data_IF_598136302479
#
_entry.id   IF_598136302479
#
_cell.length_a   1.000
_cell.length_b   1.000
_cell.length_c   1.000
_cell.angle_alpha   90.00
_cell.angle_beta   90.00
_cell.angle_gamma   90.00
#
_symmetry.space_group_name_H-M   'P 1'
#
loop_
_entity.id
_entity.type
_entity.pdbx_description
1 polymer ?
#
# COMPACT_ATOMS: atom_id res chain seq x y z
N UNK A 1 6.53 8.46 -3.57
CA UNK A 1 5.26 8.70 -3.58
C UNK A 1 4.61 9.70 -4.57
N UNK A 2 3.76 9.72 -5.45
CA UNK A 2 3.15 10.60 -6.27
C UNK A 2 1.77 10.71 -6.03
N UNK A 3 1.72 12.09 -6.15
CA UNK A 3 0.19 12.68 -5.77
C UNK A 3 -0.45 13.32 -6.53
N UNK A 4 -1.79 12.61 -7.25
CA UNK A 4 -2.32 12.81 -8.38
C UNK A 4 -3.64 13.35 -7.79
N UNK A 5 -3.72 14.77 -8.65
CA UNK A 5 -5.47 15.28 -8.90
C UNK A 5 -6.48 14.25 -9.56
N UNK A 6 -7.33 13.65 -8.75
CA UNK A 6 -8.56 13.07 -9.62
C UNK A 6 -9.30 13.57 -9.47
N UNK A 7 -10.44 13.90 -10.73
CA UNK A 7 -11.75 14.43 -11.13
C UNK A 7 -12.82 13.83 -10.01
N UNK A 8 -12.69 12.60 -9.09
CA UNK A 8 -13.44 11.50 -8.44
C UNK A 8 -13.84 12.43 -6.87
N UNK A 9 -14.90 12.67 -6.33
CA UNK A 9 -15.22 12.67 -5.05
C UNK A 9 -14.64 12.43 -4.05
N UNK A 10 -14.07 11.22 -3.97
CA UNK A 10 -13.14 10.32 -2.90
C UNK A 10 -11.72 9.88 -3.22
N UNK A 11 -10.87 10.21 -2.17
CA UNK A 11 -9.70 10.11 -2.36
C UNK A 11 -9.75 8.36 -1.79
N UNK A 12 -8.36 7.83 -2.76
CA UNK A 12 -7.88 6.91 -3.14
C UNK A 12 -6.81 6.41 -3.25
N UNK A 13 -6.21 5.33 -2.86
CA UNK A 13 -4.51 5.33 -2.91
C UNK A 13 -4.30 4.17 -4.46
N UNK A 14 -3.62 3.94 -5.10
CA UNK A 14 -3.11 2.94 -6.15
C UNK A 14 -1.81 3.11 -6.31
N UNK A 15 -1.46 1.69 -6.75
CA UNK A 15 -0.23 1.33 -6.81
C UNK A 15 0.68 1.99 -7.83
N UNK A 16 1.31 1.92 -7.74
CA UNK A 16 2.76 1.71 -9.52
C UNK A 16 3.57 0.87 -9.56
N UNK A 17 3.17 -0.16 -10.38
CA UNK A 17 4.46 -1.23 -10.29
C UNK A 17 5.07 -1.24 -11.28
N UNK A 18 6.68 -0.78 -11.28
CA UNK A 18 7.68 -0.74 -12.28
C UNK A 18 7.86 -2.46 -12.61
N UNK A 19 7.77 -2.35 -14.83
CA UNK A 19 8.03 -3.34 -15.23
C UNK A 19 9.37 -2.55 -16.45
N UNK A 20 10.19 -3.24 -16.39
CA UNK A 20 10.87 -3.47 -17.98
C UNK A 20 10.01 -3.79 -19.37
N UNK A 21 9.13 -4.62 -19.34
CA UNK A 21 8.31 -4.79 -20.19
C UNK A 21 6.89 -5.13 -19.45
N UNK A 22 6.34 -3.35 -19.58
CA UNK A 22 5.27 -3.46 -19.69
C UNK A 22 4.00 -3.83 -20.22
N UNK A 23 4.07 -4.11 -21.30
CA UNK A 23 3.42 -5.10 -22.10
C UNK A 23 3.32 -6.43 -22.38
N UNK A 24 4.45 -6.92 -21.23
CA UNK A 24 4.00 -8.54 -20.64
C UNK A 24 3.63 -8.31 -19.48
N UNK A 25 4.09 -7.68 -18.55
CA UNK A 25 3.26 -7.06 -17.30
C UNK A 25 1.88 -6.73 -17.25
N UNK A 26 1.50 -5.90 -18.29
CA UNK A 26 0.26 -5.92 -18.34
C UNK A 26 -0.63 -7.58 -19.19
N UNK A 27 -0.19 -8.25 -19.88
CA UNK A 27 -0.53 -9.53 -20.55
C UNK A 27 -1.04 -10.24 -18.73
N UNK A 28 0.40 -10.80 -18.14
CA UNK A 28 0.65 -11.31 -16.40
C UNK A 28 -0.41 -10.80 -16.12
N UNK A 29 -1.03 -9.56 -15.88
CA UNK A 29 -2.06 -9.37 -14.95
C UNK A 29 -3.47 -9.53 -15.61
N UNK A 30 -3.90 -9.47 -16.89
CA UNK A 30 -4.67 -9.94 -17.84
C UNK A 30 -4.98 -11.46 -17.04
N UNK A 31 -3.97 -11.99 -17.51
CA UNK A 31 -4.12 -13.73 -17.39
C UNK A 31 -4.33 -14.14 -15.67
N UNK A 32 -4.09 -13.24 -14.91
CA UNK A 32 -4.08 -13.42 -13.04
C UNK A 32 -5.88 -12.89 -12.74
N UNK A 33 -6.53 -12.23 -13.76
CA UNK A 33 -7.97 -11.99 -13.59
C UNK A 33 -7.83 -10.53 -13.13
N UNK A 34 -6.77 -9.75 -13.82
CA UNK A 34 -7.45 -8.23 -13.20
C UNK A 34 -8.29 -7.30 -14.49
N UNK A 35 -8.68 -6.53 -14.08
CA UNK A 35 -9.47 -6.47 -15.06
C UNK A 35 -8.80 -4.70 -15.79
N UNK A 36 -9.02 -4.32 -17.19
CA UNK A 36 -8.56 -2.90 -17.31
C UNK A 36 -9.47 -1.82 -17.03
N UNK A 37 -8.74 -0.83 -16.52
CA UNK A 37 -9.46 0.29 -16.26
C UNK A 37 -9.57 1.09 -17.19
N UNK A 38 -8.44 2.28 -17.61
CA UNK A 38 -8.59 2.86 -18.45
C UNK A 38 -6.40 3.08 -18.73
N UNK A 39 -6.17 3.94 -19.98
CA UNK A 39 -4.54 4.37 -20.01
C UNK A 39 -4.92 5.87 -19.82
N UNK A 40 -3.94 6.00 -18.77
CA UNK A 40 -3.65 7.06 -18.27
C UNK A 40 -2.37 8.02 -19.78
N UNK A 41 -2.36 9.27 -19.96
CA UNK A 41 -2.04 9.96 -21.45
C UNK A 41 -1.84 9.16 -22.57
N UNK A 42 -2.44 8.38 -22.62
CA UNK A 42 -1.83 7.43 -23.91
C UNK A 42 -0.98 5.62 -23.85
N UNK A 43 -0.34 5.74 -22.89
CA UNK A 43 0.64 5.32 -22.65
C UNK A 43 0.83 4.38 -21.40
N UNK A 44 0.56 4.50 -20.33
CA UNK A 44 0.19 3.86 -19.18
C UNK A 44 -0.96 3.50 -18.56
N UNK A 45 -0.91 1.96 -18.62
CA UNK A 45 -2.39 0.90 -18.09
C UNK A 45 -2.89 0.81 -16.69
N UNK A 46 -3.93 1.43 -16.27
CA UNK A 46 -4.42 1.62 -15.25
C UNK A 46 -5.38 0.11 -15.40
N UNK A 47 -5.07 -0.61 -14.30
CA UNK A 47 -5.95 -1.75 -14.35
C UNK A 47 -6.72 -2.08 -12.42
N UNK A 48 -6.96 -2.80 -12.95
CA UNK A 48 -8.36 -3.38 -11.39
C UNK A 48 -7.37 -4.96 -10.68
N UNK A 49 -7.31 -4.97 -9.46
CA UNK A 49 -6.79 -6.38 -9.26
C UNK A 49 -8.43 -6.84 -8.91
N UNK A 50 -8.74 -8.33 -8.85
CA UNK A 50 -10.04 -8.94 -8.67
C UNK A 50 -11.39 -7.95 -7.97
N UNK A 51 -10.90 -7.35 -6.79
CA UNK A 51 -12.12 -6.82 -6.21
C UNK A 51 -11.91 -5.14 -6.42
N UNK A 52 -10.94 -4.85 -6.94
CA UNK A 52 -11.36 -3.56 -8.05
C UNK A 52 -10.04 -2.45 -7.32
N UNK A 53 -9.27 -2.90 -6.51
CA UNK A 53 -8.50 -2.27 -6.37
C UNK A 53 -7.13 -1.57 -7.23
N UNK A 54 -7.14 -0.41 -7.14
CA UNK A 54 -6.31 0.20 -8.68
C UNK A 54 -4.90 0.51 -8.62
N UNK A 55 -4.29 -0.53 -9.86
CA UNK A 55 -2.62 -0.15 -10.17
C UNK A 55 -2.27 -0.08 -11.51
N UNK A 56 -1.04 0.60 -11.97
CA UNK A 56 -0.35 0.91 -13.04
C UNK A 56 0.60 0.30 -13.50
N UNK A 57 1.13 -0.17 -14.34
CA UNK A 57 2.46 -0.73 -14.91
C UNK A 57 3.09 0.34 -15.53
N UNK A 58 4.19 0.77 -14.68
CA UNK A 58 4.81 2.19 -15.07
C UNK A 58 6.15 1.48 -15.60
N UNK A 59 7.21 2.59 -16.12
CA UNK A 59 8.70 1.97 -16.57
C UNK A 59 9.49 2.37 -15.33
N UNK A 60 10.30 0.99 -15.15
CA UNK A 60 11.41 1.33 -14.34
C UNK A 60 12.22 2.49 -14.75
N UNK A 61 12.44 3.35 -14.16
CA UNK A 61 13.92 4.71 -14.12
C UNK A 61 14.48 4.40 -13.50
N UNK A 62 15.64 3.79 -13.22
CA UNK A 62 16.59 3.46 -12.33
C UNK A 62 16.56 4.43 -11.00
N UNK A 63 15.35 4.28 -10.27
CA UNK A 63 15.69 5.23 -9.09
C UNK A 63 16.35 4.58 -7.70
N UNK A 64 17.67 5.51 -7.29
CA UNK A 64 18.10 5.09 -5.68
C UNK A 64 17.15 4.74 -5.16
N UNK A 65 17.66 3.62 -4.19
CA UNK A 65 17.05 2.94 -3.14
C UNK A 65 15.87 4.11 -2.09
N UNK A 66 14.57 3.49 -1.76
CA UNK A 66 14.29 4.62 -1.24
C UNK A 66 15.52 5.21 0.01
N UNK A 67 15.44 6.28 0.47
CA UNK A 67 16.38 6.76 1.17
C UNK A 67 15.73 6.89 2.75
N UNK A 68 15.82 6.19 3.68
CA UNK A 68 15.62 6.13 4.87
C UNK A 68 16.21 6.46 6.27
N UNK A 69 17.37 6.51 5.77
CA UNK A 69 18.34 7.28 6.77
C UNK A 69 18.21 8.29 7.53
N UNK A 70 18.37 8.85 9.07
CA UNK A 70 17.82 10.08 9.59
C UNK A 70 16.79 10.45 9.04
N UNK A 71 15.45 9.69 9.20
CA UNK A 71 14.46 10.29 9.01
C UNK A 71 13.43 9.95 10.15
N UNK A 72 12.50 11.04 10.69
CA UNK A 72 11.64 10.34 11.98
C UNK A 72 10.56 10.07 11.26
N UNK A 73 9.70 10.12 9.54
CA UNK A 73 9.05 9.01 9.14
C UNK A 73 9.35 8.95 8.07
N UNK A 74 8.54 7.71 7.59
CA UNK A 74 8.72 7.15 6.62
C UNK A 74 7.50 6.46 5.40
N UNK A 75 7.56 6.88 4.63
CA UNK A 75 6.26 5.73 3.78
C UNK A 75 6.69 4.45 3.89
N UNK A 76 6.64 3.32 4.63
CA UNK A 76 7.29 2.25 4.76
C UNK A 76 6.35 1.53 4.23
N UNK A 77 5.19 1.16 4.02
CA UNK A 77 3.89 0.20 3.56
C UNK A 77 2.85 0.77 2.88
N UNK A 78 2.28 0.28 1.87
CA UNK A 78 0.71 0.49 1.32
C UNK A 78 0.24 -1.10 2.24
N UNK A 79 -0.76 -0.88 3.24
CA UNK A 79 -1.75 -1.90 3.50
C UNK A 79 -2.92 -1.90 2.51
N UNK A 80 -3.21 -3.41 1.78
CA UNK A 80 -4.12 -3.61 1.07
C UNK A 80 -4.88 -4.02 1.86
N UNK A 81 -6.28 -3.42 2.09
CA UNK A 81 -7.37 -3.92 2.54
C UNK A 81 -8.49 -4.51 2.29
N UNK A 82 -8.59 -5.87 2.37
CA UNK A 82 -8.73 -7.13 1.39
C UNK A 82 -10.48 -7.56 2.89
N UNK A 83 -11.98 -7.00 1.97
CA UNK A 83 -12.83 -7.90 2.68
C UNK A 83 -12.85 -9.70 2.32
N UNK A 84 -13.20 -9.93 4.02
CA UNK A 84 -12.97 -11.24 3.93
C UNK A 84 -13.40 -12.05 2.36
N UNK A 85 -14.88 -11.91 2.15
CA UNK A 85 -15.10 -12.76 0.87
C UNK A 85 -14.39 -12.59 -0.34
N UNK A 86 -13.16 -11.73 -0.30
CA UNK A 86 -11.89 -11.48 -1.70
C UNK A 86 -10.67 -11.95 -1.05
N UNK A 87 -10.63 -12.63 0.42
CA UNK A 87 -9.44 -12.47 0.66
C UNK A 87 -8.67 -13.82 0.02
N UNK A 88 -8.81 -14.97 -0.30
CA UNK A 88 -8.34 -15.61 -1.18
C UNK A 88 -7.90 -14.80 -2.30
N UNK A 89 -8.62 -14.60 -3.09
CA UNK A 89 -8.61 -14.38 -4.63
C UNK A 89 -7.39 -13.33 -4.86
N UNK A 90 -7.54 -12.26 -4.00
CA UNK A 90 -6.58 -11.18 -3.89
C UNK A 90 -5.44 -11.50 -3.39
N UNK A 91 -5.43 -12.02 -2.34
CA UNK A 91 -3.93 -12.70 -2.10
C UNK A 91 -3.03 -13.43 -2.73
N UNK A 92 -4.01 -14.35 -3.76
CA UNK A 92 -3.26 -14.80 -4.93
C UNK A 92 -2.82 -14.00 -5.96
N UNK A 93 -4.15 -12.97 -6.27
CA UNK A 93 -3.29 -12.73 -7.38
C UNK A 93 -1.96 -11.73 -7.15
N UNK A 94 -2.13 -10.75 -5.63
CA UNK A 94 -1.35 -9.54 -5.76
C UNK A 94 0.54 -10.63 -5.50
N UNK A 95 -0.02 -12.14 -4.59
CA UNK A 95 1.43 -13.07 -4.56
C UNK A 95 1.93 -13.05 -6.17
N UNK A 96 0.78 -13.75 -6.98
CA UNK A 96 1.83 -13.65 -8.31
C UNK A 96 1.81 -13.00 -9.37
N UNK A 97 1.11 -11.37 -8.97
CA UNK A 97 1.51 -10.46 -9.89
C UNK A 97 2.93 -9.94 -9.68
N UNK A 98 3.36 -10.04 -8.21
CA UNK A 98 4.28 -9.41 -7.90
C UNK A 98 5.61 -10.49 -7.52
N UNK A 99 5.08 -11.60 -8.01
CA UNK A 99 6.32 -12.71 -7.96
C UNK A 99 6.95 -12.79 -6.25
N UNK A 100 6.20 -12.31 -5.07
CA UNK A 100 6.89 -12.50 -3.62
C UNK A 100 6.65 -13.26 -2.73
N UNK A 101 7.17 -13.93 -2.17
CA UNK A 101 6.89 -14.89 -1.25
C UNK A 101 6.00 -14.17 -0.31
N UNK A 102 4.97 -15.14 0.27
CA UNK A 102 3.89 -14.50 0.98
C UNK A 102 4.28 -15.21 2.61
N UNK A 103 4.25 -14.21 3.20
CA UNK A 103 4.67 -14.70 4.74
C UNK A 103 3.23 -14.52 5.69
N UNK A 104 2.78 -14.98 6.37
CA UNK A 104 1.88 -15.04 7.50
C UNK A 104 2.54 -14.20 8.54
N UNK A 105 1.14 -13.16 9.14
CA UNK A 105 1.80 -12.27 10.24
C UNK A 105 1.56 -13.24 11.75
N UNK A 106 1.68 -12.36 12.47
CA UNK A 106 1.22 -13.10 13.90
C UNK A 106 -0.10 -12.89 14.61
N UNK A 107 -1.04 -12.21 13.80
CA UNK A 107 -2.54 -12.36 13.70
C UNK A 107 -2.58 -12.18 12.21
N UNK A 108 -3.94 -13.34 12.25
CA UNK A 108 -4.42 -14.31 11.05
C UNK A 108 -5.18 -12.96 10.10
N UNK A 109 -5.42 -12.13 10.51
CA UNK A 109 -5.69 -11.05 9.50
C UNK A 109 -4.75 -10.38 8.55
N UNK A 110 -3.42 -10.58 9.09
CA UNK A 110 -2.00 -9.86 8.00
C UNK A 110 -1.45 -11.15 7.45
N UNK A 111 -1.14 -10.66 6.46
CA UNK A 111 -0.01 -11.49 5.53
C UNK A 111 1.02 -10.30 4.66
N UNK A 112 1.75 -10.86 4.40
CA UNK A 112 3.32 -9.68 3.92
C UNK A 112 3.34 -10.42 2.64
N UNK A 113 3.78 -9.20 1.69
CA UNK A 113 4.43 -9.72 0.22
C UNK A 113 5.77 -9.92 0.86
N UNK A 114 6.45 -10.51 1.13
CA UNK A 114 8.19 -10.61 1.05
C UNK A 114 9.21 -9.65 0.00
N UNK A 115 9.88 -8.53 0.48
CA UNK A 115 10.64 -8.11 -0.63
C UNK A 115 12.16 -8.47 -0.14
N UNK A 116 12.34 -9.02 -1.23
CA UNK A 116 13.90 -9.20 -1.09
C UNK A 116 14.87 -8.73 -0.50
N UNK A 117 14.75 -7.21 -0.85
CA UNK A 117 15.48 -5.90 -0.45
C UNK A 117 15.13 -5.33 0.89
N UNK A 118 15.13 -5.60 2.06
CA UNK A 118 14.49 -4.57 2.97
C UNK A 118 14.77 -3.09 2.95
N UNK A 119 15.70 -2.71 2.73
CA UNK A 119 16.25 -1.61 2.16
C UNK A 119 15.19 -0.66 1.08
N UNK A 120 14.66 -1.74 0.35
CA UNK A 120 14.32 -1.46 -1.25
C UNK A 120 13.12 -0.81 -1.13
N UNK A 121 12.18 -0.96 -2.16
CA UNK A 121 10.59 -0.45 -2.26
C UNK A 121 9.50 -0.36 -0.99
N UNK A 122 8.82 -0.06 -1.14
CA UNK A 122 7.48 0.37 0.17
C UNK A 122 6.66 -1.17 0.16
N UNK A 123 6.85 -1.62 1.20
CA UNK A 123 6.38 -2.84 1.60
C UNK A 123 4.88 -2.99 1.30
N UNK A 124 4.34 -4.30 1.11
CA UNK A 124 2.70 -4.55 0.88
C UNK A 124 2.26 -5.51 1.81
N UNK A 125 1.69 -4.97 2.70
CA UNK A 125 0.63 -5.34 3.24
C UNK A 125 -0.45 -6.18 2.65
N UNK A 126 -0.92 -7.42 3.07
CA UNK A 126 -2.50 -7.86 3.13
C UNK A 126 -3.03 -7.99 4.13
N UNK A 127 -4.11 -7.37 4.30
CA UNK A 127 -4.84 -7.01 5.60
C UNK A 127 -6.07 -7.20 5.11
N UNK A 128 -6.61 -8.31 6.06
CA UNK A 128 -8.35 -9.03 5.72
C UNK A 128 -8.91 -7.89 6.89
N UNK A 129 -10.12 -7.13 6.05
CA UNK A 129 -10.87 -6.54 6.71
C UNK A 129 -12.14 -6.93 7.00
N UNK A 130 -13.36 -6.76 7.79
CA UNK A 130 -14.60 -7.16 7.59
C UNK A 130 -15.38 -7.02 6.41
N UNK A 131 -16.85 -6.84 6.67
CA UNK A 131 -17.70 -6.94 5.55
C UNK A 131 -17.26 -5.64 4.68
N UNK A 132 -17.14 -6.03 3.19
CA UNK A 132 -16.93 -4.94 2.19
C UNK A 132 -17.49 -5.56 0.63
N UNK A 133 -17.47 -5.18 -0.53
CA UNK A 133 -17.25 -5.55 -1.53
C UNK A 133 -16.28 -5.26 -2.75
N UNK A 134 -15.36 -4.27 -2.03
CA UNK A 134 -14.48 -3.62 -2.69
C UNK A 134 -12.95 -3.96 -2.09
N UNK A 135 -11.84 -4.10 -2.52
CA UNK A 135 -10.13 -3.75 -2.20
C UNK A 135 -10.09 -2.34 -1.62
N UNK A 136 -9.75 -2.12 -0.83
CA UNK A 136 -8.86 -0.24 -1.09
C UNK A 136 -7.61 -1.06 -0.39
N UNK A 137 -7.17 0.18 -0.36
CA UNK A 137 -5.48 0.61 0.06
C UNK A 137 -5.08 1.73 1.04
N UNK A 138 -4.57 1.84 2.34
CA UNK A 138 -3.96 3.09 3.23
C UNK A 138 -2.86 2.93 3.09
N UNK A 139 -1.88 4.06 2.88
CA UNK A 139 -0.35 4.09 3.46
C UNK A 139 0.08 4.09 5.31
N UNK A 140 0.79 3.29 5.13
CA UNK A 140 1.40 3.10 6.49
C UNK A 140 2.64 4.04 6.84
N UNK A 141 2.84 5.34 7.67
CA UNK A 141 4.22 5.78 8.05
C UNK A 141 4.62 5.05 9.33
N UNK A 142 6.13 4.42 8.75
CA UNK A 142 6.75 4.36 10.25
C UNK A 142 7.36 5.64 10.74
N UNK A 143 7.30 5.68 11.82
CA UNK A 143 7.38 6.64 13.25
C UNK A 143 8.34 6.51 14.03
N UNK A 144 9.37 7.30 13.90
CA UNK A 144 10.15 6.76 15.68
C UNK A 144 9.95 7.48 16.47
N UNK A 145 8.77 8.11 16.99
CA UNK A 145 7.89 8.79 18.01
C UNK A 145 6.44 8.87 17.74
N UNK A 146 5.33 7.77 17.93
CA UNK A 146 4.42 7.62 17.23
C UNK A 146 3.42 8.81 18.22
N UNK A 147 3.26 9.04 19.79
CA UNK A 147 2.39 9.95 20.43
C UNK A 147 3.01 11.07 19.49
N UNK A 148 4.31 11.78 19.30
CA UNK A 148 4.37 12.97 18.88
C UNK A 148 4.17 12.89 17.61
N UNK A 149 3.99 12.57 16.60
CA UNK A 149 3.54 12.27 15.22
C UNK A 149 1.96 12.38 15.45
N UNK A 150 1.33 11.76 15.84
CA UNK A 150 -0.29 12.06 15.94
C UNK A 150 0.05 13.04 16.66
N UNK A 151 0.29 14.03 17.78
CA UNK A 151 -0.10 15.49 17.69
C UNK A 151 0.39 16.52 16.61
N UNK A 152 1.36 16.39 16.28
CA UNK A 152 1.66 17.01 14.81
C UNK A 152 0.44 16.53 13.20
N UNK A 153 0.10 15.37 13.47
CA UNK A 153 -0.71 15.27 12.45
C UNK A 153 -2.18 15.93 12.41
N UNK A 154 -2.75 15.42 14.50
CA UNK A 154 -3.66 16.41 14.64
C UNK A 154 -3.53 17.74 14.51
N UNK A 155 -2.33 18.42 14.91
CA UNK A 155 -2.60 20.11 14.44
C UNK A 155 -2.52 20.65 13.14
N UNK A 156 -2.01 19.56 12.04
CA UNK A 156 -2.20 19.46 10.41
C UNK A 156 -3.99 19.34 10.23
N UNK A 157 -4.52 18.84 10.63
CA UNK A 157 -6.53 18.64 10.61
C UNK A 157 -6.44 17.35 10.20
N UNK A 158 -6.06 16.48 10.93
CA UNK A 158 -6.01 14.64 10.67
C UNK A 158 -6.76 14.83 12.08
N UNK A 159 -7.51 13.78 12.40
CA UNK A 159 -8.16 13.21 13.45
C UNK A 159 -7.93 11.76 13.43
N UNK A 160 -7.52 11.25 15.17
CA UNK A 160 -7.40 9.89 15.32
C UNK A 160 -9.02 9.44 15.45
N UNK A 161 -8.85 8.08 14.51
CA UNK A 161 -9.96 7.36 14.41
C UNK A 161 -9.86 6.38 15.19
N UNK A 162 -8.72 5.42 15.51
CA UNK A 162 -8.46 4.48 16.07
C UNK A 162 -7.23 4.30 16.63
N UNK A 163 -6.95 4.06 17.96
CA UNK A 163 -5.40 3.83 18.59
C UNK A 163 -5.33 1.93 19.41
N UNK A 164 -4.37 1.68 18.52
CA UNK A 164 -3.94 0.29 18.88
C UNK A 164 -2.52 0.40 19.38
N UNK A 165 -1.96 -1.22 19.90
CA UNK A 165 -0.78 -1.00 20.36
C UNK A 165 -0.02 -0.97 20.03
N UNK A 166 0.47 -1.20 18.43
CA UNK A 166 1.13 -0.98 17.78
C UNK A 166 1.60 0.36 16.52
N UNK A 167 -0.12 1.09 16.54
CA UNK A 167 -0.44 1.44 15.33
C UNK A 167 -1.21 2.55 15.96
N UNK A 168 -1.15 3.78 14.88
CA UNK A 168 -2.71 4.66 15.27
C UNK A 168 -3.59 5.11 14.26
N UNK A 169 -4.57 4.50 14.02
CA UNK A 169 -5.63 5.09 12.85
C UNK A 169 -5.57 6.35 12.72
N UNK A 170 -5.16 6.98 11.36
CA UNK A 170 -5.76 8.82 11.26
C UNK A 170 -6.24 8.99 9.99
N UNK A 171 -7.36 9.59 10.30
CA UNK A 171 -8.01 10.67 9.06
C UNK A 171 -7.67 11.92 8.93
N UNK A 172 -7.22 11.91 7.42
CA UNK A 172 -6.91 13.35 6.71
C UNK A 172 -7.89 13.91 6.43
N UNK A 173 -7.56 15.55 6.64
CA UNK A 173 -8.33 16.27 6.31
C UNK A 173 -9.20 16.66 4.90
N UNK A 174 -8.91 15.42 3.78
CA UNK A 174 -9.83 14.98 2.71
C UNK A 174 -10.62 13.64 3.27
N UNK A 175 -10.67 13.11 4.25
CA UNK A 175 -10.71 11.84 4.42
C UNK A 175 -10.54 10.37 4.57
N UNK A 176 -9.00 10.52 3.66
CA UNK A 176 -8.34 9.30 3.66
C UNK A 176 -7.79 8.32 5.14
N UNK A 177 -7.90 7.66 5.33
CA UNK A 177 -7.19 6.59 6.50
C UNK A 177 -5.91 6.25 5.79
N UNK A 178 -5.28 6.60 6.44
CA UNK A 178 -3.70 6.15 7.35
C UNK A 178 -3.25 5.85 8.24
N UNK A 179 -1.98 4.87 8.57
CA UNK A 179 -1.62 4.74 9.82
C UNK A 179 -0.23 5.32 9.75
N UNK A 180 0.11 6.01 11.83
CA UNK A 180 1.66 5.78 11.73
C UNK A 180 1.81 4.43 13.13
N UNK A 181 2.49 3.78 12.84
CA UNK A 181 2.85 2.44 13.02
C UNK A 181 4.26 2.47 13.72
N UNK A 182 4.51 1.67 14.99
CA UNK A 182 6.07 1.78 15.80
C UNK A 182 7.09 0.92 15.01
N UNK A 183 6.79 0.63 13.53
CA UNK A 183 8.00 0.27 12.64
C UNK A 183 9.23 1.67 12.74
N UNK A 184 10.67 0.83 13.21
CA UNK A 184 11.67 1.58 12.89
C UNK A 184 11.57 2.37 11.44
N UNK A 185 12.04 3.51 11.29
CA UNK A 185 11.61 4.53 9.75
C UNK A 185 13.08 3.90 9.31
N UNK A 186 13.88 3.77 9.68
CA UNK A 186 15.63 3.31 9.22
C UNK A 186 15.15 2.03 8.33
N UNK A 187 14.70 0.69 9.50
CA UNK A 187 14.68 -0.61 8.98
C UNK A 187 13.12 -1.27 8.65
N UNK A 188 12.56 -0.18 9.15
CA UNK A 188 10.75 -0.97 9.15
C UNK A 188 10.67 -2.54 9.93
N UNK A 189 11.68 -2.02 10.92
CA UNK A 189 11.48 -3.32 11.94
C UNK A 189 10.50 -2.77 13.28
N UNK A 190 9.73 -3.80 13.40
CA UNK A 190 9.09 -3.85 14.74
C UNK A 190 10.18 -3.95 16.10
N UNK A 191 10.58 -2.80 16.58
CA UNK A 191 11.73 -3.13 18.51
C UNK A 191 10.51 -4.40 19.11
N UNK A 192 11.28 -4.85 19.40
CA UNK A 192 11.15 -6.30 20.21
C UNK A 192 10.57 -5.91 21.78
#
# INVERSE_FOLDING_TARGET
MEIQRIDDARPRVHLDLDSTDRPAAVRRSLDLGAQPAWTRRGEVAVMRSPGGLLYCHTVDLPTEGMVRDGLDIVLDQVSIDIPEALWEAEVAFWQQLTGRSLERGRRPEFAFLGDPDPAGAVRILLQRVGSGDTVTAHPDFAVADRPAQTVRHESLGAVVEQVFERWTVLVAPDGRRYCLTDRDPATGRLAF
#
